data_IF_799060936117
#
_entry.id   IF_799060936117
#
_cell.length_a   1.000
_cell.length_b   1.000
_cell.length_c   1.000
_cell.angle_alpha   90.00
_cell.angle_beta   90.00
_cell.angle_gamma   90.00
#
_symmetry.space_group_name_H-M   'P 1'
#
loop_
_entity.id
_entity.type
_entity.pdbx_description
1 polymer ?
#
# COMPACT_ATOMS: atom_id res chain seq x y z
N UNK A 1 12.86 24.22 14.26
CA UNK A 1 11.70 23.71 15.23
C UNK A 1 10.94 23.08 13.94
N UNK A 2 10.17 23.99 13.35
CA UNK A 2 8.97 23.45 12.50
C UNK A 2 8.74 21.82 11.77
N UNK A 3 9.95 21.73 11.07
CA UNK A 3 10.70 20.25 10.85
C UNK A 3 10.72 19.32 11.96
N UNK A 4 10.49 19.32 12.90
CA UNK A 4 10.82 18.66 14.27
C UNK A 4 9.49 17.96 14.51
N UNK A 5 8.55 18.55 15.03
CA UNK A 5 7.42 18.62 14.82
C UNK A 5 6.58 18.30 14.20
N UNK A 6 6.58 17.96 12.65
CA UNK A 6 5.96 17.67 11.50
C UNK A 6 6.36 16.04 11.60
N UNK A 7 8.02 16.28 11.74
CA UNK A 7 8.33 14.46 11.93
C UNK A 7 7.80 13.79 13.36
N UNK A 8 8.02 14.22 14.33
CA UNK A 8 7.34 13.74 15.59
C UNK A 8 5.82 13.59 15.35
N UNK A 9 5.14 14.46 14.43
CA UNK A 9 3.58 14.00 13.99
C UNK A 9 3.49 12.89 13.41
N UNK A 10 4.02 13.18 12.02
CA UNK A 10 4.50 11.63 11.19
C UNK A 10 4.59 10.62 11.90
N UNK A 11 5.45 10.40 12.61
CA UNK A 11 6.03 8.98 13.37
C UNK A 11 4.98 8.39 14.19
N UNK A 12 3.54 9.31 14.61
CA UNK A 12 2.83 8.86 15.54
C UNK A 12 2.13 7.86 14.45
N UNK A 13 2.15 8.03 13.05
CA UNK A 13 1.22 7.37 12.10
C UNK A 13 1.78 6.19 11.23
N UNK A 14 3.28 6.10 11.65
CA UNK A 14 3.97 4.78 11.24
C UNK A 14 3.77 3.35 11.97
N UNK A 15 3.94 2.30 11.48
CA UNK A 15 3.95 1.63 11.63
C UNK A 15 4.92 1.03 12.81
N UNK A 16 5.16 0.08 14.00
CA UNK A 16 6.23 -0.57 15.00
C UNK A 16 7.49 -1.04 14.14
N UNK A 17 7.26 -1.42 13.19
CA UNK A 17 8.27 -1.92 12.39
C UNK A 17 9.28 -0.90 11.55
N UNK A 18 8.66 0.03 11.36
CA UNK A 18 8.98 1.23 10.54
C UNK A 18 9.65 1.85 11.55
N UNK A 19 9.74 2.25 12.89
CA UNK A 19 10.34 2.81 14.10
C UNK A 19 10.90 2.12 14.26
N UNK A 20 10.91 0.86 14.42
CA UNK A 20 12.29 -0.28 14.73
C UNK A 20 13.44 -0.32 13.85
N UNK A 21 13.24 -0.25 12.58
CA UNK A 21 13.73 -0.35 11.26
C UNK A 21 13.35 0.17 10.03
N UNK A 22 13.68 2.00 9.85
CA UNK A 22 13.25 2.67 8.91
C UNK A 22 13.24 2.24 7.97
N UNK A 23 14.93 1.90 7.53
CA UNK A 23 15.72 1.92 6.37
C UNK A 23 15.43 0.48 6.21
N UNK A 24 15.15 -0.35 4.86
CA UNK A 24 15.15 -1.54 3.81
C UNK A 24 16.70 -1.60 3.29
N UNK A 25 17.23 -2.95 3.23
CA UNK A 25 18.25 -2.90 2.42
C UNK A 25 18.01 -2.80 1.24
N UNK A 26 19.36 -2.69 0.18
CA UNK A 26 19.25 -1.65 -1.09
C UNK A 26 18.48 -2.83 -1.84
N UNK A 27 17.90 -2.90 -2.75
CA UNK A 27 17.38 -3.51 -3.69
C UNK A 27 18.50 -4.29 -4.66
N UNK A 28 19.44 -3.23 -4.52
CA UNK A 28 20.27 -3.41 -5.55
C UNK A 28 21.36 -4.54 -5.29
N UNK A 29 21.98 -5.04 -6.74
CA UNK A 29 23.06 -5.97 -6.17
C UNK A 29 24.68 -5.34 -5.56
N UNK A 30 25.66 -5.54 -5.55
CA UNK A 30 26.61 -5.43 -4.94
C UNK A 30 27.49 -4.62 -5.96
N UNK A 31 27.51 -4.92 -7.47
CA UNK A 31 28.02 -4.17 -8.32
C UNK A 31 27.46 -2.67 -8.72
N UNK A 32 25.98 -2.83 -8.65
CA UNK A 32 24.67 -1.47 -8.92
C UNK A 32 25.50 -0.26 -7.74
N UNK A 33 24.98 -0.77 -6.55
CA UNK A 33 25.96 0.03 -5.17
C UNK A 33 26.99 0.27 -5.24
N UNK A 34 28.21 -0.27 -6.01
CA UNK A 34 29.66 0.20 -6.52
C UNK A 34 29.44 1.48 -7.44
N UNK A 35 28.27 1.57 -8.70
CA UNK A 35 27.98 2.20 -9.65
C UNK A 35 27.58 3.19 -9.19
N UNK A 36 26.42 3.27 -7.94
CA UNK A 36 25.96 4.04 -7.86
C UNK A 36 27.11 5.27 -6.86
N UNK A 37 27.78 4.57 -5.83
CA UNK A 37 29.22 5.23 -5.13
C UNK A 37 30.30 5.74 -5.56
N UNK A 38 30.29 5.30 -7.09
CA UNK A 38 31.01 5.89 -7.76
C UNK A 38 30.48 7.22 -8.75
N UNK A 39 29.53 7.22 -9.16
CA UNK A 39 28.64 8.41 -9.67
C UNK A 39 28.42 9.49 -8.87
N UNK A 40 28.14 9.14 -7.30
CA UNK A 40 27.99 10.14 -6.31
C UNK A 40 29.39 10.82 -6.29
N UNK A 41 31.05 10.16 -6.13
CA UNK A 41 32.46 10.42 -6.04
C UNK A 41 32.22 11.71 -7.23
N UNK A 42 31.80 11.55 -8.63
CA UNK A 42 32.59 12.02 -9.90
C UNK A 42 31.47 13.59 -9.17
N UNK A 43 32.47 14.48 -10.23
CA UNK A 43 31.82 15.83 -10.20
C UNK A 43 31.26 16.02 -10.94
N UNK A 44 29.44 16.04 -10.95
CA UNK A 44 28.70 16.75 -12.22
C UNK A 44 28.76 17.97 -12.73
N UNK A 45 29.20 17.44 -14.50
CA UNK A 45 29.33 19.04 -15.19
C UNK A 45 27.91 19.05 -15.58
N UNK A 46 26.51 18.70 -15.40
CA UNK A 46 25.54 19.13 -15.38
C UNK A 46 24.86 19.90 -14.49
N UNK A 47 23.98 21.30 -14.44
CA UNK A 47 23.19 22.14 -13.50
C UNK A 47 22.32 21.14 -12.43
N UNK A 48 21.85 20.32 -13.31
CA UNK A 48 20.53 19.41 -12.65
C UNK A 48 21.37 18.22 -11.65
N UNK A 49 22.55 18.14 -12.04
CA UNK A 49 23.10 17.02 -11.26
C UNK A 49 24.01 17.46 -10.13
N UNK A 50 24.55 19.11 -10.37
CA UNK A 50 24.71 19.67 -9.38
C UNK A 50 23.32 19.53 -8.44
N UNK A 51 22.51 20.20 -9.08
CA UNK A 51 21.28 20.84 -7.73
C UNK A 51 21.16 19.26 -6.94
N UNK A 52 20.96 18.02 -8.01
CA UNK A 52 20.71 17.15 -7.56
C UNK A 52 21.18 16.51 -5.87
N UNK A 53 23.08 16.93 -6.12
CA UNK A 53 23.29 16.61 -5.09
C UNK A 53 23.10 17.21 -3.47
N UNK A 54 22.56 18.19 -3.50
CA UNK A 54 21.97 19.09 -2.47
C UNK A 54 20.94 17.99 -1.95
N UNK A 55 20.29 17.11 -2.32
CA UNK A 55 19.53 16.39 -1.95
C UNK A 55 19.65 14.58 -1.72
N UNK A 56 20.97 14.24 -2.16
CA UNK A 56 21.72 12.97 -1.94
C UNK A 56 21.26 12.56 -0.55
N UNK A 57 21.07 13.37 0.71
CA UNK A 57 20.73 12.94 1.77
C UNK A 57 19.48 12.44 2.28
N UNK A 58 18.81 13.30 1.27
CA UNK A 58 16.87 12.57 1.46
C UNK A 58 16.99 11.43 1.03
N UNK A 59 17.68 10.78 0.68
CA UNK A 59 17.21 9.32 -0.21
C UNK A 59 16.50 8.46 0.61
N UNK A 60 17.25 8.44 2.03
CA UNK A 60 16.28 7.92 2.84
C UNK A 60 15.18 7.94 3.39
N UNK A 61 14.87 9.08 3.05
CA UNK A 61 13.37 10.00 3.26
C UNK A 61 12.36 9.51 2.04
N UNK A 62 13.03 9.83 1.09
CA UNK A 62 12.51 9.29 -0.32
C UNK A 62 12.10 7.68 -0.47
N UNK A 63 12.89 6.76 -0.21
CA UNK A 63 12.54 5.64 0.41
C UNK A 63 11.31 5.09 1.21
N UNK A 64 11.18 6.04 2.36
CA UNK A 64 10.40 5.71 3.09
C UNK A 64 8.91 6.63 2.94
N UNK A 65 8.80 7.54 2.18
CA UNK A 65 8.03 8.41 1.42
C UNK A 65 7.15 7.85 0.61
N UNK A 66 8.14 7.35 -0.57
CA UNK A 66 7.63 6.09 -1.56
C UNK A 66 6.93 5.03 -0.94
N UNK A 67 7.86 4.23 -0.54
CA UNK A 67 7.22 3.25 0.71
C UNK A 67 5.89 3.44 0.85
N UNK A 68 5.67 4.48 1.60
CA UNK A 68 3.92 4.95 2.50
C UNK A 68 3.03 5.31 1.23
N UNK A 69 3.55 5.71 0.29
CA UNK A 69 2.55 5.69 -1.13
C UNK A 69 2.23 4.74 -1.81
N UNK A 70 3.18 3.92 -1.99
CA UNK A 70 2.77 2.74 -2.68
C UNK A 70 1.94 2.10 -1.23
N UNK A 71 2.01 1.90 -0.22
CA UNK A 71 0.84 1.18 0.50
C UNK A 71 -0.82 1.93 0.44
N UNK A 72 -0.02 3.14 0.64
CA UNK A 72 -1.35 3.84 0.46
C UNK A 72 -2.31 3.50 -0.93
N UNK A 73 -1.64 3.43 -2.18
CA UNK A 73 -2.33 2.76 -3.61
C UNK A 73 -2.58 1.83 -3.02
N UNK A 74 -2.06 0.73 -2.67
CA UNK A 74 -2.16 -1.18 -2.10
C UNK A 74 -3.20 -1.26 -1.73
N UNK A 75 -3.61 -0.24 -0.72
CA UNK A 75 -4.66 -0.44 0.30
C UNK A 75 -5.91 0.31 -0.22
N UNK A 76 -5.83 1.45 -1.08
CA UNK A 76 -7.21 2.07 -2.05
C UNK A 76 -7.53 0.32 -2.75
N UNK A 77 -6.45 -0.23 -3.58
CA UNK A 77 -7.33 -1.26 -4.07
C UNK A 77 -7.82 -2.17 -3.30
N UNK A 78 -7.05 -2.56 -2.63
CA UNK A 78 -7.39 -3.60 -1.36
C UNK A 78 -9.14 -3.76 -1.27
N UNK A 79 -9.22 -2.21 -0.43
CA UNK A 79 -10.51 -1.87 0.26
C UNK A 79 -11.70 -1.92 -1.07
N UNK A 80 -11.49 -1.47 -2.21
CA UNK A 80 -12.18 -1.55 -3.77
C UNK A 80 -12.52 -2.47 -3.54
N UNK A 81 -11.37 -3.54 -3.72
CA UNK A 81 -11.38 -5.21 -4.02
C UNK A 81 -12.66 -5.88 -2.91
N UNK A 82 -12.48 -5.45 -1.96
CA UNK A 82 -13.32 -5.56 -0.61
C UNK A 82 -15.14 -5.35 -0.46
N UNK A 83 -14.96 -3.99 -0.94
CA UNK A 83 -16.00 -3.56 -1.24
C UNK A 83 -17.60 -4.56 -2.03
N UNK A 84 -16.68 -4.71 -3.64
CA UNK A 84 -17.36 -5.23 -4.70
C UNK A 84 -17.46 -7.11 -3.82
N UNK A 85 -16.70 -7.47 -2.94
CA UNK A 85 -16.74 -8.71 -2.73
C UNK A 85 -17.75 -8.96 -1.73
N UNK A 86 -18.11 -7.75 -0.98
CA UNK A 86 -18.98 -7.65 -0.11
C UNK A 86 -20.45 -7.02 -0.64
N UNK A 87 -20.61 -6.45 -1.63
CA UNK A 87 -21.54 -6.52 -2.29
C UNK A 87 -22.48 -7.54 -2.66
N UNK A 88 -21.35 -8.54 -3.94
CA UNK A 88 -21.74 -9.71 -4.11
C UNK A 88 -22.28 -10.76 -3.08
N UNK A 89 -21.64 -10.96 -2.03
CA UNK A 89 -21.98 -12.08 -0.90
C UNK A 89 -23.07 -11.01 -0.59
N UNK A 90 -23.72 -10.27 -0.30
CA UNK A 90 -24.87 -9.62 -0.10
C UNK A 90 -25.90 -9.65 -1.23
N UNK A 91 -25.65 -10.01 -2.81
CA UNK A 91 -26.81 -10.26 -3.40
C UNK A 91 -27.10 -11.51 -3.66
N UNK A 92 -25.81 -12.35 -3.23
CA UNK A 92 -25.75 -14.12 -3.11
C UNK A 92 -26.54 -14.33 -1.82
N UNK A 93 -26.93 -14.09 -0.61
CA UNK A 93 -27.80 -13.94 0.82
C UNK A 93 -29.19 -13.73 0.26
N UNK A 94 -29.50 -12.65 -0.16
CA UNK A 94 -30.31 -11.80 -0.38
C UNK A 94 -31.67 -13.20 -1.44
N UNK A 95 -30.56 -13.38 -2.92
CA UNK A 95 -30.86 -14.67 -3.53
C UNK A 95 -31.65 -15.85 -2.73
N UNK A 96 -30.35 -16.06 -1.87
CA UNK A 96 -30.66 -17.48 -1.26
C UNK A 96 -31.80 -17.38 -0.50
N UNK A 97 -31.99 -16.57 0.25
CA UNK A 97 -33.25 -16.05 1.38
C UNK A 97 -34.78 -16.09 0.60
N UNK A 98 -34.81 -15.32 -0.54
CA UNK A 98 -35.69 -15.23 -1.26
C UNK A 98 -36.40 -16.84 -2.20
N UNK A 99 -35.14 -17.33 -2.25
CA UNK A 99 -35.40 -18.98 -2.80
C UNK A 99 -35.58 -20.02 -1.34
N UNK A 100 -35.56 -19.92 -0.56
CA UNK A 100 -35.62 -20.49 0.72
C UNK A 100 -37.27 -20.37 0.91
N UNK A 101 -37.42 -18.76 1.06
CA UNK A 101 -38.75 -18.54 1.16
C UNK A 101 -39.78 -18.68 0.17
N UNK A 102 -39.33 -18.98 -1.29
CA UNK A 102 -40.53 -19.12 -2.33
C UNK A 102 -40.77 -20.88 -1.75
N UNK A 103 -39.70 -21.51 -1.50
CA UNK A 103 -39.21 -22.94 -1.15
C UNK A 103 -40.55 -23.42 -0.05
N UNK A 104 -40.48 -22.49 0.89
CA UNK A 104 -41.96 -22.77 1.75
C UNK A 104 -43.29 -22.15 1.35
N UNK A 105 -43.21 -21.93 0.37
CA UNK A 105 -44.04 -21.35 -0.40
C UNK A 105 -45.34 -22.72 -1.65
N UNK A 106 -44.70 -23.53 -1.60
CA UNK A 106 -45.07 -24.64 -2.31
C UNK A 106 -45.79 -25.39 -1.63
N UNK A 107 -46.91 -25.48 -1.21
CA UNK A 107 -47.47 -27.02 -0.61
C UNK A 107 -46.93 -27.95 -0.93
N UNK A 108 -46.04 -28.95 -0.34
CA UNK A 108 -46.40 -30.37 -0.31
C UNK A 108 -47.31 -30.74 -0.60
N UNK A 109 -47.74 -31.35 -2.19
CA UNK A 109 -48.91 -31.76 -2.33
C UNK A 109 -50.03 -32.53 -1.22
N UNK A 110 -51.27 -32.86 -1.13
CA UNK A 110 -51.64 -34.54 -1.40
C UNK A 110 -52.35 -34.95 -1.90
N UNK A 111 -51.19 -36.04 -2.78
CA UNK A 111 -51.74 -37.20 -3.62
C UNK A 111 -53.45 -37.46 -3.43
N UNK A 112 -54.47 -37.37 -4.34
CA UNK A 112 -55.54 -38.26 -4.17
C UNK A 112 -55.26 -39.64 -4.43
N UNK A 113 -55.93 -40.39 -3.75
CA UNK A 113 -56.23 -42.12 -4.39
C UNK A 113 -56.93 -42.02 -5.60
#
# INVERSE_FOLDING_TARGET
>A
QRILRLAEMCRRLEKEEEKVLPFYPSSLAEWEQQKVQRVLEEIPNEPLAQAIRDYVGLERFWQRFNKAKLEEKALERAREALAIRNQDLRRLLQQYLAGAATNQKVPKDPHPI
#
